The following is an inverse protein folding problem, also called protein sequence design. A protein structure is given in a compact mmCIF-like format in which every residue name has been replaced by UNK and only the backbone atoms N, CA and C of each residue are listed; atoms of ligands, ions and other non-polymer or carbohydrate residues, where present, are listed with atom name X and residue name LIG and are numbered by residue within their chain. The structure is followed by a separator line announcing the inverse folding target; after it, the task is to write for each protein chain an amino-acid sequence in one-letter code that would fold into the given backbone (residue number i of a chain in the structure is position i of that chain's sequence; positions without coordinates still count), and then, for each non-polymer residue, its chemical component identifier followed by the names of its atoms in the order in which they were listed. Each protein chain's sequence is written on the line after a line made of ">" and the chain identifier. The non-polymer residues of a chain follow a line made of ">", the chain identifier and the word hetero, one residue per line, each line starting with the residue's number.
data_IF_603641172934
#
_entry.id   IF_603641172934
#
_cell.length_a   1.000
_cell.length_b   1.000
_cell.length_c   1.000
_cell.angle_alpha   90.00
_cell.angle_beta   90.00
_cell.angle_gamma   90.00
#
_symmetry.space_group_name_H-M   'P 1'
#
loop_
_entity.id
_entity.type
_entity.pdbx_description
1 polymer ?
#
# COMPACT_ATOMS: atom_id res chain seq x y z
N UNK A 1 -0.18 18.71 16.19
CA UNK A 1 0.32 18.18 14.72
C UNK A 1 2.10 17.86 15.24
N UNK A 2 2.30 16.32 14.89
CA UNK A 2 4.06 16.25 15.46
C UNK A 2 4.77 16.29 14.68
N UNK A 3 5.50 17.05 14.37
CA UNK A 3 6.67 17.21 13.45
C UNK A 3 7.59 16.10 13.00
N UNK A 4 7.86 14.85 13.67
CA UNK A 4 8.00 13.50 13.08
C UNK A 4 6.77 12.60 12.62
N UNK A 5 6.03 12.59 12.80
CA UNK A 5 4.74 12.19 12.03
C UNK A 5 4.31 12.99 10.69
N UNK A 6 4.61 14.12 10.72
CA UNK A 6 4.69 14.41 9.22
C UNK A 6 5.70 13.86 8.20
N UNK A 7 7.07 14.02 9.11
CA UNK A 7 8.40 13.85 8.31
C UNK A 7 7.92 12.39 7.39
N UNK A 8 7.65 11.55 8.59
CA UNK A 8 7.31 9.86 8.06
C UNK A 8 6.29 9.78 7.48
N UNK A 9 5.48 10.73 7.24
CA UNK A 9 4.03 10.29 6.06
C UNK A 9 4.76 11.33 4.97
N UNK A 10 5.58 12.05 5.08
CA UNK A 10 6.27 12.52 3.42
C UNK A 10 7.18 11.65 2.81
N UNK A 11 7.91 10.99 4.14
CA UNK A 11 9.09 9.99 3.59
C UNK A 11 8.05 8.46 2.93
N UNK A 12 7.08 8.56 3.60
CA UNK A 12 6.15 7.32 2.82
C UNK A 12 5.39 7.74 1.83
N UNK A 13 4.69 8.91 1.08
CA UNK A 13 4.71 9.07 0.08
C UNK A 13 5.86 9.22 -1.01
N UNK A 14 6.89 10.07 -0.62
CA UNK A 14 8.35 9.58 -1.62
C UNK A 14 8.70 8.11 -1.95
N UNK A 15 8.31 7.18 -1.09
CA UNK A 15 8.92 6.01 -1.12
C UNK A 15 7.56 4.56 -1.86
N UNK A 16 6.55 5.49 -1.99
CA UNK A 16 5.38 4.91 -2.48
C UNK A 16 5.76 5.37 -4.42
N UNK A 17 5.93 6.99 -4.49
CA UNK A 17 5.63 7.28 -5.70
C UNK A 17 7.16 6.73 -6.41
N UNK A 18 7.87 6.96 -6.17
CA UNK A 18 9.28 5.64 -6.61
C UNK A 18 8.95 4.57 -6.83
N UNK A 19 8.10 4.09 -5.72
CA UNK A 19 8.00 2.57 -5.94
C UNK A 19 7.31 1.43 -7.39
N UNK A 20 5.70 2.62 -7.56
CA UNK A 20 4.79 2.69 -8.51
C UNK A 20 4.95 2.86 -9.98
N UNK A 21 4.50 2.78 -11.23
CA UNK A 21 4.91 3.22 -12.65
C UNK A 21 4.15 4.48 -12.38
N UNK A 22 4.41 4.69 -13.63
CA UNK A 22 3.77 6.40 -13.95
C UNK A 22 2.11 6.78 -14.19
N UNK A 23 1.95 5.15 -15.05
CA UNK A 23 0.49 4.76 -14.98
C UNK A 23 -0.41 4.65 -13.65
N UNK A 24 -0.02 4.17 -12.32
CA UNK A 24 -0.46 3.74 -11.55
C UNK A 24 -0.60 5.31 -10.46
N UNK A 25 -1.58 5.66 -9.62
CA UNK A 25 -2.20 6.37 -8.80
C UNK A 25 -2.05 5.95 -6.95
N UNK A 26 -1.43 6.96 -6.72
CA UNK A 26 -1.26 6.65 -5.35
C UNK A 26 -2.04 7.96 -4.92
N UNK A 27 -2.81 7.52 -3.40
CA UNK A 27 -3.78 8.49 -2.96
C UNK A 27 -3.67 8.36 -1.73
N UNK A 28 -3.61 9.52 -0.71
CA UNK A 28 -3.29 9.35 1.06
C UNK A 28 -5.00 9.51 1.08
N UNK A 29 -5.91 8.90 2.11
CA UNK A 29 -7.48 8.88 2.07
C UNK A 29 -7.30 9.42 3.74
N UNK A 30 -6.73 9.75 4.58
CA UNK A 30 -6.33 10.40 5.78
C UNK A 30 -5.18 9.79 6.69
N UNK A 31 -4.98 10.81 7.54
CA UNK A 31 -3.87 9.86 8.66
C UNK A 31 -2.98 9.09 8.09
N UNK A 32 -2.85 8.00 8.63
CA UNK A 32 -1.93 7.26 7.89
C UNK A 32 -2.23 5.94 6.89
N UNK A 33 -3.03 6.70 5.85
CA UNK A 33 -3.80 5.57 5.20
C UNK A 33 -3.51 6.39 3.68
N UNK A 34 -3.25 5.18 3.07
CA UNK A 34 -2.71 5.05 1.48
C UNK A 34 -2.98 4.36 0.46
N UNK A 35 -3.79 4.51 -0.49
CA UNK A 35 -4.43 3.84 -1.64
C UNK A 35 -3.33 3.69 -2.69
N UNK A 36 -2.86 3.11 -3.52
CA UNK A 36 -2.55 2.62 -4.76
C UNK A 36 -3.47 2.15 -5.39
N UNK A 37 -3.98 2.87 -6.71
CA UNK A 37 -4.70 1.67 -7.77
C UNK A 37 -3.50 1.81 -8.94
N UNK A 38 -4.06 0.28 -8.76
CA UNK A 38 -2.41 -0.04 -10.50
C UNK A 38 -3.73 -0.37 -11.42
N UNK A 39 -3.40 0.44 -12.54
CA UNK A 39 -4.38 0.06 -14.00
C UNK A 39 -3.57 -0.68 -15.16
N UNK A 40 -3.89 -0.58 -15.99
CA UNK A 40 -3.09 -1.08 -17.37
C UNK A 40 -2.82 -2.69 -17.31
N UNK A 41 -3.78 -3.75 -16.12
CA UNK A 41 -3.29 -4.47 -15.70
C UNK A 41 -4.00 -5.43 -17.40
N UNK A 42 -2.85 -6.39 -18.01
CA UNK A 42 -3.48 -7.38 -18.65
C UNK A 42 -2.91 -8.62 -18.64
N UNK A 43 -3.40 -9.66 -19.34
CA UNK A 43 -3.00 -10.97 -19.13
C UNK A 43 -4.47 -12.25 -18.83
N UNK A 44 -4.05 -12.91 -17.90
CA UNK A 44 -4.85 -14.34 -17.58
C UNK A 44 -4.53 -13.88 -16.04
N UNK A 45 -5.58 -14.26 -15.38
CA UNK A 45 -6.09 -14.08 -13.84
C UNK A 45 -4.99 -14.39 -13.12
N UNK A 46 -4.11 -15.22 -13.27
CA UNK A 46 -3.21 -16.03 -12.31
C UNK A 46 -1.75 -14.89 -12.81
N UNK A 47 -1.68 -14.46 -13.60
CA UNK A 47 -0.33 -13.25 -13.96
C UNK A 47 -0.81 -12.05 -12.90
N UNK A 48 -1.85 -11.21 -13.51
CA UNK A 48 -2.39 -10.12 -13.28
C UNK A 48 -2.30 -10.36 -11.36
N UNK A 49 -2.77 -11.85 -10.91
CA UNK A 49 -2.75 -11.70 -9.05
C UNK A 49 -1.61 -11.64 -8.29
N UNK A 50 -0.37 -12.41 -9.60
CA UNK A 50 0.71 -12.57 -9.27
C UNK A 50 1.46 -11.39 -9.61
N UNK A 51 1.49 -10.26 -10.14
CA UNK A 51 1.51 -9.13 -10.62
C UNK A 51 1.62 -8.31 -9.45
N UNK A 52 0.40 -8.13 -8.98
CA UNK A 52 0.15 -7.61 -8.00
C UNK A 52 0.41 -7.70 -6.50
N UNK A 53 0.50 -8.92 -6.58
CA UNK A 53 1.31 -9.77 -5.02
C UNK A 53 2.76 -9.36 -5.32
N UNK A 54 3.42 -9.20 -6.12
CA UNK A 54 4.73 -9.07 -6.39
C UNK A 54 4.91 -7.48 -6.31
N UNK A 55 4.34 -6.26 -6.52
CA UNK A 55 3.68 -5.04 -6.28
C UNK A 55 3.63 -4.69 -5.15
N UNK A 56 2.87 -5.38 -4.37
CA UNK A 56 1.94 -5.22 -2.56
C UNK A 56 3.57 -5.88 -1.92
N UNK A 57 4.41 -6.98 -2.09
CA UNK A 57 5.56 -7.83 -1.53
C UNK A 57 6.68 -6.18 -1.73
N UNK A 58 6.81 -5.40 -2.71
CA UNK A 58 8.27 -4.95 -3.09
C UNK A 58 7.72 -3.90 -2.19
N UNK A 59 6.62 -2.96 -2.34
CA UNK A 59 5.66 -1.84 -1.48
C UNK A 59 6.09 -2.36 0.15
N UNK A 60 5.38 -3.39 0.69
CA UNK A 60 5.82 -3.64 2.59
C UNK A 60 6.97 -3.75 2.75
N UNK A 61 8.00 -4.56 2.13
CA UNK A 61 9.51 -4.58 1.91
C UNK A 61 10.33 -3.25 2.13
N UNK A 62 9.99 -1.96 1.14
CA UNK A 62 10.10 -0.80 0.94
C UNK A 62 10.20 0.32 1.91
N UNK A 63 8.69 0.13 2.30
CA UNK A 63 8.45 0.71 3.39
C UNK A 63 8.77 0.45 5.23
N UNK A 64 8.74 -0.42 5.07
CA UNK A 64 9.74 -1.50 6.31
C UNK A 64 10.89 -1.43 6.37
N UNK A 65 11.78 -0.58 5.82
CA UNK A 65 13.25 0.01 5.64
C UNK A 65 13.13 1.10 6.41
N UNK A 66 14.09 0.93 7.40
CA UNK A 66 14.47 2.29 8.64
C UNK A 66 14.32 3.76 7.37
N UNK A 67 14.01 4.22 8.35
CA UNK A 67 13.71 6.08 7.95
C UNK A 67 15.08 6.76 9.10
N UNK A 68 15.39 7.74 8.74
CA UNK A 68 16.18 8.48 9.40
C UNK A 68 15.83 9.79 9.55
N UNK A 69 15.25 10.75 10.45
CA UNK A 69 14.99 11.89 10.34
C UNK A 69 15.53 12.74 11.42
N UNK A 70 16.49 13.22 11.80
CA UNK A 70 16.63 14.31 12.96
C UNK A 70 18.09 12.90 13.34
N UNK A 71 18.29 12.08 13.26
CA UNK A 71 19.26 11.49 13.40
C UNK A 71 18.64 10.01 14.37
N UNK A 72 17.11 10.09 14.39
CA UNK A 72 16.51 9.39 14.69
C UNK A 72 16.02 8.12 13.59
N UNK A 73 16.51 7.11 14.14
CA UNK A 73 15.58 6.09 13.37
C UNK A 73 14.15 5.36 13.92
N UNK A 74 13.32 5.22 12.52
CA UNK A 74 11.93 5.30 12.87
C UNK A 74 11.87 3.91 11.51
N UNK A 75 11.19 3.22 12.43
CA UNK A 75 10.66 2.31 11.43
C UNK A 75 9.17 1.74 11.57
N UNK A 76 8.36 1.82 10.37
CA UNK A 76 7.16 1.52 10.00
C UNK A 76 6.68 -0.26 9.79
N UNK A 77 5.45 -0.16 9.92
CA UNK A 77 5.47 -1.91 9.58
C UNK A 77 4.27 -1.70 8.90
N UNK A 78 4.29 -1.41 7.60
CA UNK A 78 2.89 -1.57 6.35
C UNK A 78 2.16 -2.71 6.69
N UNK A 79 0.66 -2.65 6.76
CA UNK A 79 -0.30 -3.39 6.23
C UNK A 79 -0.61 -3.06 4.89
N UNK A 80 -1.05 -4.22 4.36
CA UNK A 80 -1.26 -3.85 3.12
C UNK A 80 -3.30 -4.71 2.60
N UNK A 81 -4.08 -4.19 2.18
CA UNK A 81 -4.60 -5.02 2.01
C UNK A 81 -5.13 -5.12 0.39
N UNK A 82 -5.42 -6.12 -0.38
CA UNK A 82 -5.25 -5.89 -2.04
C UNK A 82 -7.06 -6.24 -2.49
N UNK A 83 -7.53 -5.89 -3.16
CA UNK A 83 -8.43 -5.19 -3.76
C UNK A 83 -8.27 -5.72 -4.93
N UNK A 84 -9.04 -6.98 -6.30
CA UNK A 84 -9.19 -6.95 -7.30
C UNK A 84 -10.42 -7.00 -8.27
N UNK A 85 -10.32 -5.95 -9.39
CA UNK A 85 -11.55 -6.26 -10.10
C UNK A 85 -11.57 -7.27 -11.00
N UNK A 86 -12.48 -8.15 -11.11
CA UNK A 86 -13.96 -8.20 -11.17
C UNK A 86 -14.18 -8.86 -9.48
N UNK A 87 -13.42 -9.63 -9.65
CA UNK A 87 -13.84 -10.26 -8.10
C UNK A 87 -13.79 -10.01 -7.10
N UNK A 88 -13.29 -8.71 -6.60
CA UNK A 88 -13.89 -8.15 -5.49
C UNK A 88 -14.98 -6.87 -5.72
N UNK A 89 -15.53 -7.18 -6.93
CA UNK A 89 -16.68 -6.36 -7.09
C UNK A 89 -16.10 -5.47 -7.98
N UNK A 90 -17.76 -4.57 -8.88
CA UNK A 90 -17.35 -3.71 -9.93
C UNK A 90 -17.14 -2.43 -9.98
N UNK A 91 -17.65 -1.90 -8.52
CA UNK A 91 -17.82 -0.46 -8.21
C UNK A 91 -16.44 -0.13 -7.42
N UNK A 92 -15.65 1.02 -7.58
CA UNK A 92 -14.87 1.59 -6.50
C UNK A 92 -14.95 1.66 -5.19
N UNK A 93 -16.19 1.72 -4.73
CA UNK A 93 -16.67 1.50 -3.44
C UNK A 93 -16.50 -0.11 -2.89
N UNK A 94 -16.85 -0.86 -3.90
CA UNK A 94 -17.05 -2.55 -3.36
C UNK A 94 -15.05 -2.74 -3.06
N UNK A 95 -14.05 -2.53 -3.63
CA UNK A 95 -12.99 -2.93 -4.30
C UNK A 95 -12.15 -2.08 -2.55
N UNK A 96 -12.51 -0.86 -2.58
CA UNK A 96 -12.15 -0.25 -1.29
C UNK A 96 -12.47 -1.10 0.03
N UNK A 97 -13.36 -1.28 0.12
CA UNK A 97 -14.45 -2.14 1.20
C UNK A 97 -14.20 -3.66 1.33
N UNK A 98 -13.59 -3.94 0.20
CA UNK A 98 -12.67 -5.37 0.18
C UNK A 98 -11.61 -5.31 0.66
N UNK A 99 -10.67 -4.15 0.17
CA UNK A 99 -9.49 -3.87 -0.01
C UNK A 99 -9.18 -3.78 1.83
N UNK A 100 -9.97 -2.91 2.74
CA UNK A 100 -9.92 -2.51 4.21
C UNK A 100 -10.46 -4.18 4.67
N UNK A 101 -11.31 -4.98 4.55
CA UNK A 101 -10.95 -6.09 5.05
C UNK A 101 -10.25 -7.00 5.17
N UNK A 102 -9.91 -7.15 3.67
CA UNK A 102 -8.16 -7.38 3.47
C UNK A 102 -6.77 -6.79 4.37
N UNK A 103 -6.91 -5.82 4.56
CA UNK A 103 -5.77 -4.85 5.11
C UNK A 103 -6.41 -5.27 6.56
N UNK A 104 -7.40 -5.12 7.52
CA UNK A 104 -7.95 -5.79 8.08
C UNK A 104 -7.46 -7.19 9.24
N UNK A 105 -7.73 -8.15 8.03
CA UNK A 105 -6.64 -9.55 8.33
C UNK A 105 -5.53 -9.34 8.21
N UNK A 106 -4.75 -8.57 7.87
CA UNK A 106 -3.39 -8.57 7.65
C UNK A 106 -3.05 -7.70 8.75
N UNK A 107 -3.67 -6.91 9.64
CA UNK A 107 -3.40 -5.97 10.79
C UNK A 107 -3.18 -7.22 12.05
N UNK A 108 -4.58 -8.47 11.84
CA UNK A 108 -4.89 -8.87 12.84
C UNK A 108 -3.86 -10.34 12.47
N UNK A 109 -3.40 -10.27 11.84
CA UNK A 109 -2.27 -11.57 11.01
C UNK A 109 -0.91 -11.66 12.11
N UNK A 110 -0.56 -10.10 12.82
CA UNK A 110 0.87 -9.67 13.24
C UNK A 110 1.28 -8.31 12.56
N UNK A 111 0.65 -7.83 12.25
CA UNK A 111 0.79 -6.30 11.37
C UNK A 111 2.23 -6.60 10.19
N UNK A 112 2.53 -6.13 9.31
CA UNK A 112 3.70 -6.44 8.40
C UNK A 112 2.91 -7.00 7.47
N UNK A 113 2.06 -7.55 6.69
CA UNK A 113 1.51 -8.55 6.54
C UNK A 113 0.61 -8.06 4.57
N UNK A 114 0.23 -8.87 4.13
CA UNK A 114 -0.54 -8.68 2.74
C UNK A 114 -1.37 -9.68 2.84
#
# INVERSE_FOLDING_TARGET
>A
CHPVGDAVLKMITARLEASIRQEDTVARLGGDEFVVLLTGLTGKRSEVTRHVRQVAEKLRTLLAQPMVFEGNRLQVTPSIGIALMPDHGETPADLLKRADIALYRAKDAGRNAI
#
